data_IF_398003363132
#
_entry.id   IF_398003363132
#
_cell.length_a   1.000
_cell.length_b   1.000
_cell.length_c   1.000
_cell.angle_alpha   90.00
_cell.angle_beta   90.00
_cell.angle_gamma   90.00
#
_symmetry.space_group_name_H-M   'P 1'
#
loop_
_entity.id
_entity.type
_entity.pdbx_description
1 polymer ?
#
# COMPACT_ATOMS: atom_id res chain seq x y z
N UNK A 1 -6.62 23.40 -15.25
CA UNK A 1 -6.37 22.32 -14.02
C UNK A 1 -5.55 21.28 -15.00
N UNK A 2 -4.33 21.27 -13.49
CA UNK A 2 -3.45 20.25 -13.33
C UNK A 2 -3.63 19.29 -14.26
N UNK A 3 -2.81 19.14 -14.91
CA UNK A 3 -2.09 17.42 -15.72
C UNK A 3 -1.94 16.79 -14.53
N UNK A 4 -2.09 15.34 -14.39
CA UNK A 4 -1.93 14.50 -13.42
C UNK A 4 -0.43 13.85 -14.04
N UNK A 5 0.69 13.72 -13.57
CA UNK A 5 1.61 13.09 -14.18
C UNK A 5 1.70 11.40 -14.63
N UNK A 6 2.44 11.32 -15.61
CA UNK A 6 2.30 9.68 -16.17
C UNK A 6 3.14 8.96 -14.73
N UNK A 7 3.88 9.52 -14.32
CA UNK A 7 4.52 9.01 -13.18
C UNK A 7 4.06 8.85 -11.96
N UNK A 8 3.48 9.84 -11.72
CA UNK A 8 2.24 9.67 -10.43
C UNK A 8 1.39 8.60 -10.42
N UNK A 9 1.01 8.54 -11.85
CA UNK A 9 -0.32 7.38 -11.95
C UNK A 9 0.25 5.96 -11.87
N UNK A 10 1.01 5.76 -12.72
CA UNK A 10 2.42 4.47 -12.77
C UNK A 10 2.67 4.86 -11.03
N UNK A 11 3.18 5.26 -10.28
CA UNK A 11 3.64 4.98 -9.36
C UNK A 11 2.55 4.30 -8.39
N UNK A 12 1.08 5.20 -8.37
CA UNK A 12 -0.53 4.79 -7.47
C UNK A 12 -0.35 3.25 -8.10
N UNK A 13 -0.44 2.85 -9.37
CA UNK A 13 -1.09 1.44 -9.57
C UNK A 13 0.00 0.65 -9.60
N UNK A 14 1.51 0.52 -9.63
CA UNK A 14 2.21 0.15 -8.79
C UNK A 14 2.49 -0.45 -7.23
N UNK A 15 1.76 0.85 -6.26
CA UNK A 15 1.48 0.85 -5.22
C UNK A 15 0.21 -0.58 -4.68
N UNK A 16 -0.82 -0.10 -5.76
CA UNK A 16 -2.08 -0.93 -5.45
C UNK A 16 -1.43 -2.36 -5.61
N UNK A 17 -0.83 -2.54 -6.91
CA UNK A 17 -0.49 -4.30 -6.99
C UNK A 17 0.79 -4.36 -6.24
N UNK A 18 1.91 -3.72 -5.75
CA UNK A 18 2.23 -4.47 -4.85
C UNK A 18 1.62 -4.70 -3.13
N UNK A 19 0.95 -3.60 -2.67
CA UNK A 19 0.21 -3.93 -2.00
C UNK A 19 -1.09 -5.26 -1.49
N UNK A 20 -1.83 -5.24 -3.09
CA UNK A 20 -2.72 -6.72 -3.10
C UNK A 20 -1.65 -7.87 -3.36
N UNK A 21 -0.36 -7.88 -3.93
CA UNK A 21 0.71 -8.91 -3.29
C UNK A 21 0.94 -9.34 -2.29
N UNK A 22 1.39 -8.37 -1.68
CA UNK A 22 1.33 -8.16 -0.11
C UNK A 22 0.23 -8.47 0.78
N UNK A 23 -0.84 -8.60 0.63
CA UNK A 23 -2.36 -9.21 1.04
C UNK A 23 -2.09 -10.48 0.68
N UNK A 24 -1.94 -10.78 -0.29
CA UNK A 24 -2.29 -12.07 -0.84
C UNK A 24 -0.62 -13.23 -0.25
N UNK A 25 0.57 -12.27 0.25
CA UNK A 25 1.83 -13.65 0.58
C UNK A 25 1.53 -13.27 2.22
N UNK A 26 1.05 -12.05 2.97
CA UNK A 26 0.55 -12.23 4.25
C UNK A 26 -0.88 -13.46 4.67
N UNK A 27 -1.41 -13.77 3.36
CA UNK A 27 -2.64 -14.78 3.36
C UNK A 27 -1.69 -16.28 3.27
N UNK A 28 -0.80 -16.37 2.23
CA UNK A 28 0.09 -17.05 2.01
C UNK A 28 1.12 -17.56 3.17
N UNK A 29 1.39 -16.91 4.03
CA UNK A 29 2.07 -17.15 5.27
C UNK A 29 1.19 -17.73 6.73
N UNK A 30 0.08 -17.40 6.45
CA UNK A 30 -1.12 -17.50 7.70
C UNK A 30 -1.32 -18.87 7.09
N UNK A 31 -1.68 -19.54 5.85
CA UNK A 31 -1.85 -20.68 5.03
C UNK A 31 -1.08 -21.52 5.71
N UNK A 32 0.58 -21.67 5.14
CA UNK A 32 1.08 -22.55 5.81
C UNK A 32 1.52 -22.64 7.35
N UNK A 33 1.29 -21.55 8.04
CA UNK A 33 1.29 -22.27 9.48
C UNK A 33 2.97 -21.26 9.81
N UNK A 34 3.04 -20.34 9.02
CA UNK A 34 4.57 -19.60 9.07
C UNK A 34 4.41 -17.88 10.20
N UNK A 35 3.21 -17.96 10.76
CA UNK A 35 2.93 -16.41 11.25
C UNK A 35 3.83 -16.19 12.91
N UNK A 36 4.63 -17.34 13.05
CA UNK A 36 5.35 -17.08 14.11
C UNK A 36 6.59 -18.00 13.74
N UNK A 37 6.93 -18.14 12.22
CA UNK A 37 8.61 -18.88 12.36
C UNK A 37 9.53 -17.54 12.71
N UNK A 38 9.05 -16.66 12.84
CA UNK A 38 10.47 -15.45 13.92
C UNK A 38 9.70 -14.86 14.59
N UNK A 39 10.00 -15.12 15.85
CA UNK A 39 9.02 -14.70 17.20
C UNK A 39 9.80 -12.98 17.74
N UNK A 40 10.47 -13.01 17.03
CA UNK A 40 10.80 -11.49 16.88
C UNK A 40 10.22 -10.35 16.12
N UNK A 41 10.43 -9.46 15.95
CA UNK A 41 10.50 -8.13 15.46
C UNK A 41 11.05 -6.74 16.09
N UNK A 42 11.83 -6.27 15.03
CA UNK A 42 11.34 -6.19 13.57
C UNK A 42 12.91 -6.83 13.01
N UNK A 43 13.68 -8.25 13.88
CA UNK A 43 14.61 -9.29 13.49
C UNK A 43 13.92 -10.23 12.93
N UNK A 44 13.89 -11.12 12.26
CA UNK A 44 13.87 -12.60 12.33
C UNK A 44 14.96 -13.49 12.99
N UNK A 45 14.63 -13.56 14.42
CA UNK A 45 15.36 -15.43 14.84
C UNK A 45 16.75 -13.93 15.16
N UNK A 46 16.82 -12.58 15.51
CA UNK A 46 18.13 -12.06 15.74
C UNK A 46 18.80 -11.51 14.82
N UNK A 47 18.52 -11.76 13.82
CA UNK A 47 19.20 -11.25 12.48
C UNK A 47 17.84 -10.68 11.62
N UNK A 48 18.83 -9.67 10.52
CA UNK A 48 17.85 -9.23 9.76
C UNK A 48 17.91 -9.59 8.62
N UNK A 49 19.00 -10.68 7.78
CA UNK A 49 18.73 -11.68 7.42
C UNK A 49 18.97 -13.06 7.74
N UNK A 50 18.03 -13.87 8.22
CA UNK A 50 18.02 -15.09 8.76
C UNK A 50 18.46 -16.24 7.84
N UNK A 51 18.01 -17.84 8.27
CA UNK A 51 18.19 -19.17 7.50
C UNK A 51 16.89 -18.41 6.29
N UNK A 52 17.23 -18.63 5.10
CA UNK A 52 16.84 -18.32 4.16
C UNK A 52 16.57 -20.27 3.34
N UNK A 53 17.04 -21.06 3.99
CA UNK A 53 16.56 -22.39 3.66
C UNK A 53 15.50 -22.80 4.13
N UNK A 54 15.13 -22.37 5.56
CA UNK A 54 14.23 -23.13 5.72
C UNK A 54 12.52 -21.77 5.37
N UNK A 55 12.10 -22.80 4.68
CA UNK A 55 10.73 -21.99 4.08
C UNK A 55 9.82 -21.33 4.57
N UNK A 56 9.30 -21.64 5.62
CA UNK A 56 8.48 -21.07 6.90
C UNK A 56 8.80 -19.49 7.35
N UNK A 57 10.66 -19.80 7.61
CA UNK A 57 11.24 -18.36 7.74
C UNK A 57 11.16 -17.31 6.73
N UNK A 58 11.53 -17.90 5.53
CA UNK A 58 11.86 -17.19 4.41
C UNK A 58 10.35 -16.55 4.27
N UNK A 59 9.47 -17.44 4.50
CA UNK A 59 8.13 -16.99 3.78
C UNK A 59 7.28 -15.88 5.16
N UNK A 60 7.51 -15.96 6.32
CA UNK A 60 7.63 -14.38 7.19
C UNK A 60 8.01 -13.17 7.14
N UNK A 61 9.56 -13.63 6.90
CA UNK A 61 10.77 -12.85 6.52
C UNK A 61 10.48 -12.03 5.16
N UNK A 62 10.25 -13.22 4.09
CA UNK A 62 9.89 -12.20 2.91
C UNK A 62 8.46 -11.36 2.49
N UNK A 63 7.47 -11.40 3.26
CA UNK A 63 6.31 -10.74 3.72
C UNK A 63 6.47 -9.37 4.47
N UNK A 64 7.81 -9.31 5.74
CA UNK A 64 8.21 -8.34 6.01
C UNK A 64 8.63 -7.77 5.40
N UNK A 65 9.70 -7.97 4.70
CA UNK A 65 10.68 -7.54 3.57
C UNK A 65 9.85 -6.68 2.29
N UNK A 66 9.05 -7.26 1.78
CA UNK A 66 7.91 -6.77 0.53
C UNK A 66 7.21 -4.97 1.69
N UNK A 67 6.49 -5.57 2.90
CA UNK A 67 5.91 -4.57 3.58
C UNK A 67 6.27 -3.11 3.44
N UNK A 68 8.09 -3.60 4.01
CA UNK A 68 8.99 -2.18 4.03
C UNK A 68 9.26 -1.79 2.70
N UNK A 69 9.24 -2.25 1.35
CA UNK A 69 9.63 -1.64 0.34
C UNK A 69 7.99 -1.14 -0.28
N UNK A 70 7.01 -1.45 0.24
CA UNK A 70 5.41 -1.55 -0.05
C UNK A 70 5.80 0.36 0.62
N UNK A 71 6.50 0.03 2.37
CA UNK A 71 6.14 1.51 2.56
C UNK A 71 7.32 2.36 2.21
N UNK A 72 8.15 2.44 1.33
CA UNK A 72 9.10 3.28 0.81
C UNK A 72 8.56 3.71 -0.39
N UNK A 73 7.62 2.93 -0.78
CA UNK A 73 7.00 3.34 -2.18
C UNK A 73 5.61 4.06 -1.91
N UNK A 74 5.24 4.00 -0.72
CA UNK A 74 3.59 4.71 -0.60
C UNK A 74 4.57 6.28 -0.03
N UNK A 75 5.58 6.01 0.46
CA UNK A 75 6.59 7.95 0.80
C UNK A 75 6.84 8.51 -0.30
N UNK A 76 6.73 7.42 -1.58
CA UNK A 76 7.53 8.15 -2.42
C UNK A 76 6.05 8.53 -3.24
N UNK A 77 5.41 8.17 -3.26
CA UNK A 77 3.99 8.05 -4.06
C UNK A 77 3.97 9.72 -2.70
N UNK A 78 3.49 9.75 -1.30
CA UNK A 78 3.58 11.38 -0.87
C UNK A 78 4.41 12.62 -1.86
N UNK A 79 5.60 11.65 -1.75
CA UNK A 79 6.26 12.72 -2.41
C UNK A 79 5.97 13.49 -3.41
N UNK A 80 5.54 12.70 -4.79
CA UNK A 80 5.10 13.20 -5.62
C UNK A 80 3.70 14.36 -5.57
N UNK A 81 2.90 13.42 -4.79
CA UNK A 81 1.60 13.75 -4.40
C UNK A 81 1.32 15.19 -3.56
N UNK A 82 2.66 16.23 -3.37
CA UNK A 82 2.97 17.31 -2.86
C UNK A 82 2.56 18.43 -4.22
N UNK A 83 3.05 17.71 -5.32
CA UNK A 83 2.53 18.72 -6.60
C UNK A 83 1.04 18.92 -6.86
N UNK A 84 0.00 18.24 -6.31
CA UNK A 84 -1.10 18.56 -6.30
C UNK A 84 -1.73 19.12 -5.16
N UNK A 85 -1.43 19.44 -3.64
CA UNK A 85 -1.95 19.87 -2.66
C UNK A 85 -2.59 20.67 -3.20
N UNK A 86 -2.41 21.57 -3.71
CA UNK A 86 -3.14 23.00 -3.76
C UNK A 86 -4.37 22.98 -5.25
N UNK A 87 -3.81 22.19 -6.16
CA UNK A 87 -4.76 21.91 -7.59
C UNK A 87 -5.64 20.86 -7.47
N UNK A 88 -5.31 19.55 -6.80
CA UNK A 88 -6.18 18.72 -6.59
C UNK A 88 -6.07 17.83 -4.94
N UNK A 89 -6.32 18.74 -3.95
CA UNK A 89 -6.30 18.27 -2.88
C UNK A 89 -6.39 17.37 -2.39
N UNK A 90 -7.66 16.49 -2.85
CA UNK A 90 -8.08 15.04 -2.51
C UNK A 90 -6.60 13.94 -3.06
N UNK A 91 -5.68 13.96 -4.08
CA UNK A 91 -4.65 13.72 -4.41
C UNK A 91 -3.64 13.55 -2.84
N UNK A 92 -3.53 14.81 -2.41
CA UNK A 92 -2.90 14.50 -1.39
C UNK A 92 -2.99 14.31 0.07
N UNK A 93 -4.09 14.58 0.50
CA UNK A 93 -5.57 14.53 1.59
C UNK A 93 -5.59 12.84 1.53
N UNK A 94 -5.46 12.13 0.57
CA UNK A 94 -5.98 10.74 0.88
C UNK A 94 -4.76 9.83 0.59
N UNK A 95 -3.31 10.43 -0.02
CA UNK A 95 -2.86 9.80 0.66
C UNK A 95 -1.71 9.98 1.83
N UNK A 96 -2.08 11.06 2.20
CA UNK A 96 -1.44 11.15 3.74
C UNK A 96 -2.27 10.55 4.66
N UNK A 97 -3.56 10.00 4.65
CA UNK A 97 -4.21 9.23 5.31
C UNK A 97 -3.94 8.00 5.06
N UNK A 98 -3.53 7.53 3.82
CA UNK A 98 -2.86 6.06 3.67
C UNK A 98 -1.83 5.63 4.37
N UNK A 99 -0.88 6.52 4.62
CA UNK A 99 0.38 6.85 5.29
C UNK A 99 0.66 6.53 6.57
N UNK A 100 -0.87 7.22 7.10
CA UNK A 100 -1.29 7.15 8.79
C UNK A 100 -1.77 5.73 8.88
N UNK A 101 -2.80 5.15 8.40
CA UNK A 101 -3.33 3.86 7.81
C UNK A 101 -2.17 2.86 7.74
N UNK A 102 -0.83 2.67 7.05
CA UNK A 102 0.30 2.22 6.94
C UNK A 102 1.13 2.20 7.97
N UNK A 103 1.21 2.87 8.62
CA UNK A 103 1.59 2.93 9.98
C UNK A 103 1.19 2.02 11.22
N UNK A 104 -0.11 2.18 11.29
CA UNK A 104 -1.22 1.70 11.60
C UNK A 104 -1.01 0.13 11.93
N UNK A 105 -0.64 -0.03 10.08
CA UNK A 105 -0.97 -1.63 9.57
C UNK A 105 0.51 -2.19 10.25
N UNK A 106 1.82 -1.56 9.93
CA UNK A 106 3.09 -1.94 10.48
C UNK A 106 2.93 -2.67 11.92
N UNK A 107 2.22 -1.23 12.58
CA UNK A 107 1.85 -1.41 14.26
C UNK A 107 1.25 -2.82 14.89
N UNK A 108 0.25 -2.84 13.53
CA UNK A 108 -0.61 -4.45 13.95
C UNK A 108 0.15 -5.38 13.30
N UNK A 109 1.00 -5.17 12.31
CA UNK A 109 1.53 -6.57 11.92
C UNK A 109 3.17 -6.96 13.15
N UNK A 110 3.73 -5.43 13.76
CA UNK A 110 4.63 -6.34 15.10
C UNK A 110 3.75 -6.48 16.08
N UNK A 111 2.54 -6.68 16.18
CA UNK A 111 1.40 -7.04 17.24
C UNK A 111 1.08 -8.74 16.82
N UNK A 112 1.16 -8.68 15.60
CA UNK A 112 0.09 -10.36 15.30
C UNK A 112 1.33 -11.16 15.88
N UNK A 113 2.30 -10.88 15.50
CA UNK A 113 3.88 -11.66 16.00
C UNK A 113 4.05 -11.41 17.84
N UNK A 114 4.01 -10.26 18.26
CA UNK A 114 4.70 -10.45 19.35
C UNK A 114 3.42 -10.92 20.42
N UNK A 115 1.95 -10.43 19.98
CA UNK A 115 1.08 -11.40 20.90
C UNK A 115 0.49 -12.69 19.98
N UNK A 116 1.15 -13.47 19.75
CA UNK A 116 1.49 -14.77 19.64
C UNK A 116 -0.11 -14.69 18.55
N UNK A 117 -0.37 -14.14 17.84
CA UNK A 117 -1.29 -14.69 16.54
C UNK A 117 -2.88 -14.61 17.33
N UNK A 118 -2.66 -13.79 18.36
CA UNK A 118 -4.14 -12.87 19.03
C UNK A 118 -5.06 -12.43 18.24
N UNK A 119 -6.36 -13.06 18.02
CA UNK A 119 -6.92 -13.57 16.90
C UNK A 119 -8.17 -12.01 16.25
N UNK A 120 -7.94 -10.96 17.67
CA UNK A 120 -8.48 -9.73 17.51
C UNK A 120 -7.33 -9.25 16.71
N UNK A 121 -6.35 -9.02 17.25
CA UNK A 121 -5.30 -8.30 16.51
C UNK A 121 -5.20 -8.38 14.99
N UNK A 122 -4.95 -9.94 15.02
CA UNK A 122 -5.18 -10.32 13.54
C UNK A 122 -6.45 -9.78 12.64
N UNK A 123 -7.52 -10.09 13.17
CA UNK A 123 -8.91 -9.69 12.35
C UNK A 123 -8.26 -7.94 12.20
N UNK A 124 -8.01 -6.80 12.97
CA UNK A 124 -7.19 -5.34 12.85
C UNK A 124 -6.80 -5.46 11.65
N UNK A 125 -5.65 -6.20 11.67
CA UNK A 125 -4.16 -6.00 11.10
C UNK A 125 -4.73 -6.03 9.63
N UNK A 126 -5.77 -7.51 9.20
CA UNK A 126 -6.45 -7.74 8.10
C UNK A 126 -7.55 -6.54 7.36
N UNK A 127 -8.35 -6.12 8.46
CA UNK A 127 -9.01 -5.38 8.10
C UNK A 127 -8.51 -4.10 7.44
N UNK A 128 -7.55 -3.15 8.37
CA UNK A 128 -6.97 -1.90 8.22
C UNK A 128 -6.18 -2.36 6.70
N UNK A 129 -5.46 -3.52 6.43
CA UNK A 129 -5.09 -4.12 4.72
C UNK A 129 -6.02 -3.80 3.82
N UNK A 130 -7.43 -4.10 3.93
CA UNK A 130 -8.50 -3.82 3.03
C UNK A 130 -9.24 -2.96 3.57
N UNK A 131 -8.77 -1.82 4.38
CA UNK A 131 -9.31 -0.13 3.78
C UNK A 131 -8.19 0.14 3.37
N UNK A 132 -6.70 -0.27 3.77
CA UNK A 132 -5.63 0.53 2.28
C UNK A 132 -5.81 0.30 1.07
N UNK A 133 -6.54 -0.72 0.43
CA UNK A 133 -6.38 -1.31 -0.62
C UNK A 133 -7.53 -0.85 -1.34
N UNK A 134 -8.87 -0.56 -0.62
CA UNK A 134 -9.73 0.23 -0.94
C UNK A 134 -9.72 1.81 -0.90
N UNK A 135 -8.67 2.25 -0.21
CA UNK A 135 -8.59 3.87 -0.39
C UNK A 135 -7.60 4.01 -1.57
N UNK A 136 -6.48 2.98 -1.89
CA UNK A 136 -5.55 3.06 -3.31
C UNK A 136 -6.39 3.22 -4.78
N UNK A 137 -7.64 1.94 -4.53
CA UNK A 137 -8.48 1.97 -5.56
C UNK A 137 -9.16 3.33 -5.32
N UNK A 138 -9.81 4.22 -4.45
CA UNK A 138 -10.59 5.13 -4.77
C UNK A 138 -9.33 6.21 -5.47
N UNK A 139 -8.17 6.52 -5.01
CA UNK A 139 -6.70 7.43 -5.48
C UNK A 139 -6.78 7.06 -7.30
N UNK A 140 -6.76 5.92 -7.31
CA UNK A 140 -6.86 5.81 -8.55
C UNK A 140 -8.15 6.12 -9.57
N UNK A 141 -9.90 5.97 -8.63
CA UNK A 141 -10.50 6.69 -9.19
C UNK A 141 -10.50 7.78 -9.87
N UNK A 142 -10.17 8.72 -8.30
CA UNK A 142 -10.09 9.99 -8.96
C UNK A 142 -8.86 10.54 -9.65
N UNK A 143 -7.57 9.91 -9.99
CA UNK A 143 -6.93 9.73 -10.89
C UNK A 143 -7.85 9.73 -12.51
N UNK A 144 -8.63 8.76 -12.42
CA UNK A 144 -9.20 8.53 -13.93
C UNK A 144 -10.41 9.97 -14.22
N UNK A 145 -11.16 9.67 -13.44
CA UNK A 145 -12.24 10.73 -13.47
C UNK A 145 -11.56 12.66 -13.77
N UNK A 146 -10.56 12.86 -12.97
CA UNK A 146 -9.78 13.83 -12.83
C UNK A 146 -9.13 14.52 -14.86
N UNK A 147 -8.94 12.79 -15.65
CA UNK A 147 -8.73 12.99 -16.83
C UNK A 147 -9.55 13.12 -17.86
N UNK A 148 -11.02 12.92 -17.07
CA UNK A 148 -12.30 12.71 -18.00
C UNK A 148 -12.65 14.26 -18.91
N UNK A 149 -12.59 15.25 -17.71
CA UNK A 149 -13.04 16.33 -17.48
C UNK A 149 -12.27 17.48 -18.98
N UNK A 150 -11.52 16.78 -19.97
CA UNK A 150 -10.73 17.56 -20.48
C UNK A 150 -10.91 17.18 -22.31
N UNK A 151 -12.00 16.88 -22.47
CA UNK A 151 -12.13 16.86 -23.88
C UNK A 151 -12.89 18.40 -24.30
N UNK A 152 -12.32 18.99 -25.52
CA UNK A 152 -13.17 19.99 -26.15
C UNK A 152 -14.11 19.74 -26.87
N UNK A 153 -15.26 20.34 -26.18
CA UNK A 153 -16.45 20.93 -27.01
C UNK A 153 -16.08 20.73 -28.80
N UNK A 154 -16.75 20.18 -29.63
CA UNK A 154 -16.39 20.49 -31.08
C UNK A 154 -16.50 21.83 -31.40
N UNK A 155 -15.66 22.52 -31.99
CA UNK A 155 -15.84 24.35 -32.38
C UNK A 155 -16.67 23.58 -33.78
N UNK A 156 -18.24 24.02 -33.30
CA UNK A 156 -18.99 24.48 -34.21
C UNK A 156 -18.57 25.36 -34.84
N UNK A 157 -17.82 25.13 -36.45
CA UNK A 157 -17.33 26.92 -36.85
C UNK A 157 -18.65 27.21 -37.44
N UNK A 158 -19.42 28.34 -37.14
CA UNK A 158 -20.64 29.05 -38.58
C UNK A 158 -19.87 28.94 -39.28
N UNK A 159 -21.08 28.03 -40.51
CA UNK A 159 -21.26 28.23 -41.90
C UNK A 159 -21.85 29.47 -42.62
N UNK A 160 -20.91 29.90 -42.66
CA UNK A 160 -20.35 31.51 -43.64
C UNK A 160 -20.94 30.97 -45.20
#
# INVERSE_FOLDING_TARGET
MSHISNKFRYSVYSLAISTYILILLGAYVKAIGAGLACPDWPLCNGKLIPDIHDSLIFAEWFHRLWAMLNGFLLLYVLYLSLEYKSNIPELYGLTLIEVVLYGAQVIFGALTVTQKLEPIIVVIHLGNAILIIILQLTLIFVIIISKSGKQPSPQTNPIS
#
